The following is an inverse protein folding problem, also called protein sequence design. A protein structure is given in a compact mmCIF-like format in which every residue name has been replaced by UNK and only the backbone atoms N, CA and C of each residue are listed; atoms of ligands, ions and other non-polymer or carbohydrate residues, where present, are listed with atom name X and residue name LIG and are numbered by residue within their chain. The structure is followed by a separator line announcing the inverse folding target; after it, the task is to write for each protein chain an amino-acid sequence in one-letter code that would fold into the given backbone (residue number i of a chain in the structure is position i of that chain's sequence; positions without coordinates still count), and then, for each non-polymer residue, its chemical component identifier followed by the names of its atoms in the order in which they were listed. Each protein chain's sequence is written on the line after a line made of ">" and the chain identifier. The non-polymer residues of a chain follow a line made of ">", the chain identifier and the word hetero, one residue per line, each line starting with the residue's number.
data_IF_513154278359
#
_entry.id   IF_513154278359
#
_cell.length_a   1.000
_cell.length_b   1.000
_cell.length_c   1.000
_cell.angle_alpha   90.00
_cell.angle_beta   90.00
_cell.angle_gamma   90.00
#
_symmetry.space_group_name_H-M   'P 1'
#
loop_
_entity.id
_entity.type
_entity.pdbx_description
1 polymer ?
#
# COMPACT_ATOMS: atom_id res chain seq x y z
N UNK A 1 52.11 11.04 -12.89
CA UNK A 1 52.06 10.72 -11.47
C UNK A 1 51.21 12.41 -11.36
N UNK A 2 49.90 11.84 -10.68
CA UNK A 2 48.72 12.78 -10.41
C UNK A 2 47.91 12.01 -9.10
N UNK A 3 47.83 12.03 -8.45
CA UNK A 3 47.27 11.44 -7.07
C UNK A 3 45.84 12.15 -6.81
N UNK A 4 44.97 11.83 -7.31
CA UNK A 4 43.66 12.23 -7.25
C UNK A 4 42.88 11.56 -6.06
N UNK A 5 42.90 12.16 -4.84
CA UNK A 5 42.44 12.42 -3.87
C UNK A 5 40.65 12.48 -3.93
N UNK A 6 39.70 11.54 -4.20
CA UNK A 6 38.47 11.71 -3.87
C UNK A 6 38.01 11.47 -2.08
N UNK A 7 37.67 12.67 -1.79
CA UNK A 7 37.18 13.00 -0.63
C UNK A 7 35.44 12.63 -0.85
N UNK A 8 35.02 11.60 -0.87
CA UNK A 8 33.42 11.26 -0.51
C UNK A 8 32.90 12.03 0.83
N UNK A 9 32.28 12.84 0.81
CA UNK A 9 31.40 13.55 1.73
C UNK A 9 30.34 12.29 2.01
N UNK A 10 30.82 11.98 3.58
CA UNK A 10 30.11 11.07 4.36
C UNK A 10 28.64 11.83 4.61
N UNK A 11 26.98 11.77 4.09
CA UNK A 11 26.31 12.27 4.64
C UNK A 11 25.69 11.38 5.26
N UNK A 12 26.02 11.78 6.48
CA UNK A 12 25.37 11.32 7.99
C UNK A 12 24.05 12.49 7.75
N UNK A 13 22.76 12.13 6.85
CA UNK A 13 21.46 13.03 7.10
C UNK A 13 20.05 12.01 7.04
N UNK A 14 20.27 11.01 8.03
CA UNK A 14 18.97 10.37 8.53
C UNK A 14 18.74 10.03 9.79
N UNK A 15 18.49 11.04 10.96
CA UNK A 15 17.94 11.01 11.85
C UNK A 15 17.43 12.00 12.92
N UNK A 16 16.91 12.85 11.78
CA UNK A 16 15.62 13.83 12.64
C UNK A 16 14.45 14.44 12.02
N UNK A 17 13.72 13.47 12.37
CA UNK A 17 12.01 13.79 11.73
C UNK A 17 11.09 12.41 12.75
N UNK A 18 11.48 11.84 13.92
CA UNK A 18 10.79 11.38 14.22
C UNK A 18 10.96 11.90 16.12
N UNK A 19 10.18 13.22 15.91
CA UNK A 19 10.21 13.66 17.63
C UNK A 19 8.85 14.44 17.51
N UNK A 20 7.63 13.51 16.85
CA UNK A 20 6.51 13.74 18.01
C UNK A 20 5.94 13.04 19.19
N UNK A 21 5.99 13.94 20.05
CA UNK A 21 6.02 13.59 21.58
C UNK A 21 4.99 12.56 21.67
N UNK A 22 5.46 11.51 22.14
CA UNK A 22 4.15 10.46 22.68
C UNK A 22 4.61 10.13 24.26
N UNK A 23 4.15 10.79 25.14
CA UNK A 23 4.45 10.46 26.23
C UNK A 23 4.26 9.08 26.95
N UNK A 24 4.71 8.40 27.48
CA UNK A 24 4.29 7.27 27.75
C UNK A 24 3.40 7.66 28.98
N UNK A 25 2.04 6.95 28.94
CA UNK A 25 0.88 7.12 29.97
C UNK A 25 1.35 5.89 30.20
N UNK A 26 1.92 5.02 31.15
CA UNK A 26 1.89 3.84 32.13
C UNK A 26 0.84 3.66 32.16
N UNK A 27 0.20 2.44 31.28
CA UNK A 27 -1.00 1.60 31.42
C UNK A 27 -0.73 0.55 32.82
N UNK A 28 -1.56 0.95 33.44
CA UNK A 28 -1.62 0.23 35.01
C UNK A 28 -2.94 -0.91 34.10
N UNK A 29 -1.99 -1.92 33.89
CA UNK A 29 -2.39 -3.20 33.86
C UNK A 29 -3.63 -3.54 35.17
N UNK A 30 -5.00 -3.05 34.73
CA UNK A 30 -5.97 -4.17 35.53
C UNK A 30 -6.32 -5.39 35.28
N UNK A 31 -6.23 -6.38 36.12
CA UNK A 31 -6.12 -7.11 36.56
C UNK A 31 -7.38 -7.63 35.55
N UNK A 32 -7.64 -9.01 34.36
CA UNK A 32 -9.01 -8.90 33.91
C UNK A 32 -10.23 -9.74 34.95
N UNK A 33 -10.69 -8.56 34.72
CA UNK A 33 -12.33 -9.17 35.38
C UNK A 33 -13.00 -10.21 34.46
N UNK A 34 -13.08 -11.60 34.76
CA UNK A 34 -13.88 -12.42 33.90
C UNK A 34 -15.41 -11.63 33.03
N UNK A 35 -15.19 -11.72 31.74
CA UNK A 35 -16.18 -11.20 31.02
C UNK A 35 -17.31 -11.78 31.38
N UNK A 36 -18.44 -11.24 31.86
CA UNK A 36 -19.93 -11.82 32.46
C UNK A 36 -20.83 -11.33 30.90
N UNK A 37 -20.40 -11.04 29.85
CA UNK A 37 -21.10 -10.70 28.79
C UNK A 37 -20.77 -11.12 27.67
N UNK A 38 -20.82 -12.36 26.72
CA UNK A 38 -20.44 -12.80 25.50
C UNK A 38 -20.37 -11.76 24.30
N UNK A 39 -21.64 -10.78 24.63
CA UNK A 39 -21.96 -9.59 23.63
C UNK A 39 -20.62 -8.65 23.60
N UNK A 40 -20.19 -8.57 25.04
CA UNK A 40 -18.96 -7.60 24.64
C UNK A 40 -17.79 -7.79 24.20
N UNK A 41 -17.37 -9.12 24.37
CA UNK A 41 -16.48 -9.98 23.91
C UNK A 41 -16.42 -10.05 22.22
N UNK A 42 -17.97 -10.41 21.84
CA UNK A 42 -17.38 -10.57 20.38
C UNK A 42 -17.96 -9.21 19.98
N UNK A 43 -18.37 -8.27 20.39
CA UNK A 43 -18.45 -7.02 20.00
C UNK A 43 -16.86 -6.41 20.12
N UNK A 44 -15.96 -6.66 20.76
CA UNK A 44 -14.39 -6.47 20.99
C UNK A 44 -13.77 -6.70 19.86
N UNK A 45 -14.08 -8.35 19.79
CA UNK A 45 -13.61 -8.92 18.33
C UNK A 45 -13.77 -7.91 17.16
N UNK A 46 -15.05 -7.86 16.96
CA UNK A 46 -15.56 -7.45 15.61
C UNK A 46 -14.66 -6.22 15.26
N UNK A 47 -14.41 -5.25 16.78
CA UNK A 47 -14.07 -3.75 16.12
C UNK A 47 -12.86 -4.16 16.32
N UNK A 48 -11.73 -5.26 17.09
CA UNK A 48 -10.53 -5.10 16.48
C UNK A 48 -10.46 -5.93 15.27
N UNK A 49 -11.02 -6.38 14.31
CA UNK A 49 -11.21 -7.00 12.84
C UNK A 49 -11.80 -6.06 11.93
N UNK A 50 -12.30 -5.14 12.69
CA UNK A 50 -12.97 -3.85 11.43
C UNK A 50 -11.45 -3.03 11.50
N UNK A 51 -10.68 -2.27 12.18
CA UNK A 51 -9.84 -1.84 12.08
C UNK A 51 -8.40 -2.38 11.94
N UNK A 52 -8.58 -3.73 11.98
CA UNK A 52 -7.69 -4.57 10.85
C UNK A 52 -7.52 -4.48 9.53
N UNK A 53 -9.32 -4.36 9.09
CA UNK A 53 -9.37 -4.42 7.95
C UNK A 53 -9.43 -3.11 7.30
N UNK A 54 -9.31 -2.13 7.75
CA UNK A 54 -9.26 -0.13 7.80
C UNK A 54 -7.80 0.01 7.52
N UNK A 55 -6.75 -0.79 8.18
CA UNK A 55 -5.35 -0.70 7.92
C UNK A 55 -5.48 -1.34 6.77
N UNK A 56 -5.33 -2.77 6.22
CA UNK A 56 -5.41 -3.17 5.02
C UNK A 56 -6.32 -2.44 3.96
N UNK A 57 -7.24 -1.82 4.40
CA UNK A 57 -7.65 -0.56 3.38
C UNK A 57 -6.94 0.51 2.83
N UNK A 58 -6.54 1.34 3.79
CA UNK A 58 -5.37 2.09 3.59
C UNK A 58 -4.33 1.36 2.81
N UNK A 59 -3.47 0.18 2.88
CA UNK A 59 -2.42 -0.51 2.48
C UNK A 59 -2.91 -0.47 1.21
N UNK A 60 -3.71 -1.00 0.72
CA UNK A 60 -4.45 -1.15 -0.97
C UNK A 60 -4.26 0.05 -1.76
N UNK A 61 -4.17 1.54 -1.47
CA UNK A 61 -4.06 2.45 -1.68
C UNK A 61 -2.83 3.12 -1.59
N UNK A 62 -1.85 2.89 -0.51
CA UNK A 62 -1.03 3.13 -0.82
C UNK A 62 0.20 3.00 -1.73
N UNK A 63 0.62 4.39 -2.25
CA UNK A 63 2.06 4.32 -3.54
C UNK A 63 3.00 3.06 -3.63
N UNK A 64 2.63 2.01 -3.73
CA UNK A 64 3.60 0.86 -3.80
C UNK A 64 4.01 1.00 -5.91
N UNK A 65 5.17 0.06 -6.06
CA UNK A 65 5.44 -0.20 -7.45
C UNK A 65 4.00 -0.22 -8.26
N UNK A 66 4.31 0.55 -9.13
CA UNK A 66 3.09 0.57 -10.27
C UNK A 66 1.93 -0.45 -10.79
N UNK A 67 0.85 0.13 -11.02
CA UNK A 67 -0.07 -1.25 -11.54
C UNK A 67 0.20 -2.65 -10.96
N UNK A 68 -0.03 -3.84 -9.89
CA UNK A 68 0.59 -4.60 -9.72
C UNK A 68 -0.39 -5.38 -9.42
N UNK A 69 -0.59 -6.80 -9.24
CA UNK A 69 -0.97 -7.95 -8.59
C UNK A 69 -0.16 -8.55 -7.93
N UNK A 70 -0.31 -8.54 -6.62
CA UNK A 70 0.36 -8.53 -5.18
C UNK A 70 -0.28 -9.63 -4.73
N UNK A 71 0.21 -11.12 -4.32
CA UNK A 71 -0.34 -12.24 -3.79
C UNK A 71 1.02 -12.30 -2.57
N UNK A 72 0.47 -12.05 -0.97
CA UNK A 72 1.43 -12.19 0.01
C UNK A 72 0.75 -13.59 1.07
N UNK A 73 1.74 -14.49 0.99
CA UNK A 73 1.31 -15.54 1.68
C UNK A 73 2.63 -15.56 2.98
N UNK A 74 1.55 -16.01 4.34
CA UNK A 74 2.51 -16.39 5.55
C UNK A 74 2.82 -17.20 5.01
N UNK A 75 4.02 -17.85 5.94
CA UNK A 75 5.64 -18.33 6.12
C UNK A 75 4.30 -20.02 6.50
N UNK A 76 4.36 -21.01 6.06
CA UNK A 76 3.60 -22.11 6.35
C UNK A 76 2.29 -22.23 6.14
N UNK A 77 1.83 -21.38 5.77
CA UNK A 77 0.39 -21.50 4.78
C UNK A 77 0.29 -21.85 3.38
N UNK A 78 -0.66 -22.81 3.20
CA UNK A 78 -0.78 -23.04 1.87
C UNK A 78 -1.73 -22.52 0.61
N UNK A 79 -2.10 -20.95 1.80
CA UNK A 79 -3.27 -19.74 0.66
C UNK A 79 -2.48 -18.37 1.42
N UNK A 80 -2.79 -17.19 0.28
CA UNK A 80 -1.98 -16.14 0.55
C UNK A 80 -3.51 -15.64 1.35
N UNK A 81 -2.61 -14.79 2.55
CA UNK A 81 -3.72 -14.14 3.55
C UNK A 81 -3.92 -12.45 2.66
N UNK A 82 -3.41 -12.59 1.80
CA UNK A 82 -3.61 -10.78 1.07
C UNK A 82 -3.35 -11.08 -0.45
N UNK A 83 -4.28 -10.89 -1.33
CA UNK A 83 -4.44 -10.32 -2.69
C UNK A 83 -4.70 -8.99 -3.19
N UNK A 84 -3.69 -8.71 -3.89
CA UNK A 84 -4.00 -7.04 -4.05
C UNK A 84 -4.05 -6.94 -5.47
N UNK A 85 -4.45 -6.36 -6.22
CA UNK A 85 -4.57 -5.68 -7.42
C UNK A 85 -4.62 -4.26 -7.16
N UNK A 86 -3.54 -3.22 -8.07
CA UNK A 86 -3.41 -1.51 -8.17
C UNK A 86 -3.28 -1.35 -8.94
N UNK A 87 -3.71 -0.02 -9.57
CA UNK A 87 -4.19 0.81 -10.91
C UNK A 87 -3.93 2.30 -10.23
N UNK A 88 -2.56 2.76 -10.66
CA UNK A 88 -2.42 4.62 -10.10
C UNK A 88 -1.13 4.75 -10.53
N UNK A 89 -0.66 6.07 -10.71
CA UNK A 89 0.37 6.60 -10.74
C UNK A 89 0.20 8.30 -10.23
N UNK A 90 1.79 8.63 -10.46
CA UNK A 90 1.65 9.96 -9.93
C UNK A 90 2.53 11.02 -10.92
N UNK A 91 2.01 11.91 -11.32
CA UNK A 91 2.85 13.06 -12.31
C UNK A 91 3.17 14.39 -11.97
N UNK A 92 4.10 14.94 -12.35
CA UNK A 92 3.93 16.17 -11.96
C UNK A 92 3.77 17.16 -12.99
N UNK A 93 2.87 18.37 -13.42
CA UNK A 93 1.93 18.99 -14.21
C UNK A 93 3.47 19.61 -15.44
N UNK A 94 3.99 19.78 -14.78
CA UNK A 94 5.33 21.04 -15.75
C UNK A 94 5.78 21.29 -14.70
N UNK A 95 7.38 21.92 -15.62
CA UNK A 95 8.77 22.34 -14.77
C UNK A 95 8.08 23.75 -14.37
N UNK A 96 7.47 24.80 -15.02
CA UNK A 96 7.08 26.02 -14.69
C UNK A 96 6.24 26.20 -13.67
N UNK A 97 5.28 25.29 -13.08
CA UNK A 97 4.00 24.31 -12.25
C UNK A 97 4.52 23.35 -11.67
N UNK A 98 5.17 22.99 -10.57
CA UNK A 98 5.70 22.43 -10.21
C UNK A 98 4.60 21.68 -9.44
N UNK A 99 3.26 21.25 -9.72
CA UNK A 99 2.40 20.85 -8.64
C UNK A 99 2.68 19.57 -9.04
N UNK A 100 2.75 18.49 -8.26
CA UNK A 100 2.59 16.78 -8.51
C UNK A 100 0.75 16.62 -8.28
N UNK A 101 0.62 15.04 -9.13
CA UNK A 101 -0.93 15.16 -8.55
C UNK A 101 -0.64 13.77 -8.95
N UNK A 102 -1.03 12.80 -7.66
CA UNK A 102 -1.11 10.93 -8.06
C UNK A 102 -3.16 10.83 -7.50
N UNK A 103 -2.98 9.68 -8.03
CA UNK A 103 -4.36 8.72 -8.06
C UNK A 103 -3.96 7.42 -8.01
N UNK A 104 -4.55 6.22 -7.28
CA UNK A 104 -4.48 4.98 -6.96
C UNK A 104 -5.55 4.41 -6.73
N UNK A 105 -6.39 3.37 -7.12
CA UNK A 105 -7.54 2.24 -7.36
C UNK A 105 -7.00 0.97 -7.02
N UNK A 106 -7.32 0.29 -5.70
CA UNK A 106 -7.17 -0.67 -5.51
C UNK A 106 -7.83 -2.10 -4.85
N UNK A 107 -7.94 -3.11 -5.32
CA UNK A 107 -8.85 -4.05 -4.62
C UNK A 107 -8.20 -4.91 -4.09
N UNK A 108 -8.45 -5.32 -2.70
CA UNK A 108 -7.91 -6.49 -2.18
C UNK A 108 -8.72 -7.57 -1.54
N UNK A 109 -8.61 -8.79 -1.64
CA UNK A 109 -8.73 -9.84 -0.88
C UNK A 109 -8.17 -10.48 0.34
N UNK A 110 -8.61 -9.81 1.60
CA UNK A 110 -7.79 -10.22 2.98
C UNK A 110 -8.20 -11.26 3.12
N UNK A 111 -7.83 -12.01 4.35
CA UNK A 111 -7.82 -13.48 5.18
C UNK A 111 -7.20 -13.20 6.41
N UNK A 112 -7.84 -12.79 7.19
CA UNK A 112 -7.01 -12.46 8.78
C UNK A 112 -7.67 -13.62 9.38
N UNK A 113 -6.69 -14.77 10.06
CA UNK A 113 -7.03 -15.59 10.90
C UNK A 113 -7.04 -14.84 12.28
N UNK A 114 -8.49 -15.31 12.84
CA UNK A 114 -8.64 -14.41 14.31
C UNK A 114 -9.01 -15.67 14.96
N UNK A 115 -7.86 -15.65 16.23
CA UNK A 115 -7.94 -17.33 17.00
C UNK A 115 -8.65 -16.50 18.64
N UNK A 116 -9.69 -17.45 18.74
CA UNK A 116 -10.64 -16.95 20.24
C UNK A 116 -9.92 -18.04 20.93
N UNK A 117 -9.39 -17.40 21.97
CA UNK A 117 -9.48 -18.09 23.38
C UNK A 117 -11.18 -18.88 23.92
N UNK A 118 -11.68 -20.17 23.75
CA UNK A 118 -12.85 -20.58 24.13
C UNK A 118 -12.30 -19.89 26.17
N UNK A 119 -14.02 -20.47 26.50
CA UNK A 119 -13.54 -20.10 27.98
C UNK A 119 -13.40 -21.01 28.91
N UNK A 120 -12.97 -22.52 28.55
CA UNK A 120 -11.99 -23.17 29.11
C UNK A 120 -10.68 -22.68 29.39
N UNK A 121 -10.50 -21.68 28.44
CA UNK A 121 -8.58 -21.11 28.73
C UNK A 121 -8.03 -22.23 27.92
N UNK A 122 -8.14 -23.41 27.27
CA UNK A 122 -7.14 -24.44 26.88
C UNK A 122 -7.46 -24.72 25.71
N UNK A 123 -8.29 -24.16 24.85
CA UNK A 123 -8.82 -24.23 23.71
C UNK A 123 -9.13 -23.26 22.77
N UNK A 124 -8.35 -23.08 21.62
CA UNK A 124 -8.77 -21.97 20.48
C UNK A 124 -9.63 -22.33 19.14
N UNK A 125 -10.23 -21.65 19.15
CA UNK A 125 -11.48 -21.99 18.02
C UNK A 125 -10.79 -20.36 16.97
N UNK A 126 -10.12 -20.77 15.55
CA UNK A 126 -9.50 -20.25 14.24
C UNK A 126 -11.25 -19.64 13.83
N UNK A 127 -11.43 -18.99 13.38
CA UNK A 127 -12.70 -17.91 12.96
C UNK A 127 -11.79 -16.99 11.83
N UNK A 128 -11.84 -17.27 10.43
CA UNK A 128 -11.55 -17.02 9.32
C UNK A 128 -12.72 -16.19 8.60
N UNK A 129 -12.34 -15.04 8.40
CA UNK A 129 -13.45 -14.15 7.51
C UNK A 129 -12.44 -13.95 6.36
N UNK A 130 -13.34 -13.81 5.31
CA UNK A 130 -12.50 -12.73 3.84
C UNK A 130 -13.39 -11.78 3.45
N UNK A 131 -12.37 -10.63 3.22
CA UNK A 131 -12.46 -9.46 3.11
C UNK A 131 -11.92 -9.20 1.83
N UNK A 132 -13.27 -8.61 1.30
CA UNK A 132 -13.08 -7.88 -0.24
C UNK A 132 -13.17 -6.29 0.05
N UNK A 133 -12.40 -5.72 -0.42
CA UNK A 133 -12.10 -4.22 -0.21
C UNK A 133 -11.49 -3.72 -1.50
N UNK A 134 -12.42 -2.26 -2.05
CA UNK A 134 -12.61 -1.74 -3.33
C UNK A 134 -11.83 -0.43 -2.46
N UNK A 135 -10.74 0.17 -3.25
CA UNK A 135 -10.10 1.78 -2.70
C UNK A 135 -9.94 2.57 -3.22
N UNK A 136 -9.80 3.77 -3.48
CA UNK A 136 -9.27 5.01 -4.44
C UNK A 136 -8.42 6.16 -3.46
N UNK A 137 -7.65 6.64 -3.63
CA UNK A 137 -6.78 7.50 -3.10
C UNK A 137 -6.58 8.24 -4.29
N UNK A 138 -6.66 9.69 -4.00
CA UNK A 138 -5.70 11.30 -4.87
C UNK A 138 -5.17 11.75 -3.77
N UNK A 139 -4.15 12.28 -4.42
CA UNK A 139 -3.19 13.56 -3.93
C UNK A 139 -2.65 14.41 -4.80
N UNK A 140 -2.16 14.99 -3.57
CA UNK A 140 -1.78 16.43 -4.35
C UNK A 140 -0.87 16.97 -3.64
N UNK A 141 0.43 17.19 -4.31
CA UNK A 141 1.73 17.84 -3.80
C UNK A 141 2.60 18.60 -4.73
N UNK A 142 3.52 19.29 -4.01
CA UNK A 142 4.78 20.40 -4.34
C UNK A 142 6.12 19.56 -4.71
N UNK A 143 6.69 19.61 -5.69
CA UNK A 143 8.04 19.27 -6.34
C UNK A 143 8.60 20.81 -5.78
N UNK A 144 9.86 20.41 -4.50
CA UNK A 144 10.74 21.16 -4.32
C UNK A 144 12.54 21.15 -4.76
N UNK A 145 12.63 21.37 -5.62
CA UNK A 145 13.74 20.74 -6.62
C UNK A 145 14.90 21.42 -5.51
N UNK A 146 15.49 20.63 -4.65
CA UNK A 146 16.74 20.68 -3.88
C UNK A 146 17.67 20.98 -4.70
N UNK A 147 18.13 19.91 -5.73
CA UNK A 147 19.60 20.16 -7.13
C UNK A 147 18.49 19.78 -8.17
N UNK A 148 19.98 19.84 -9.02
CA UNK A 148 19.64 18.97 -10.70
C UNK A 148 18.70 17.90 -10.87
N UNK A 149 19.32 16.81 -9.34
CA UNK A 149 18.84 15.37 -9.50
C UNK A 149 18.01 15.19 -8.17
N UNK A 150 17.67 16.04 -7.33
CA UNK A 150 16.98 15.88 -6.05
C UNK A 150 15.67 16.77 -6.16
N UNK A 151 14.39 16.03 -5.68
CA UNK A 151 13.37 16.32 -5.25
C UNK A 151 12.86 16.29 -3.92
N UNK A 152 12.26 17.45 -3.18
CA UNK A 152 11.23 17.09 -2.48
C UNK A 152 9.93 17.47 -2.61
N UNK A 153 9.01 16.90 -1.97
CA UNK A 153 8.11 16.38 -2.03
C UNK A 153 6.87 16.28 -1.24
N UNK A 154 6.13 17.50 -0.47
CA UNK A 154 5.18 16.97 0.24
C UNK A 154 4.04 16.68 -0.42
N UNK A 155 2.77 15.70 -0.07
CA UNK A 155 1.99 15.18 -0.69
C UNK A 155 0.87 14.93 0.60
N UNK A 156 -0.41 15.93 0.09
CA UNK A 156 -1.31 15.37 1.41
C UNK A 156 -2.46 14.25 0.23
N UNK A 157 -3.46 13.53 1.02
CA UNK A 157 -3.59 12.56 0.17
C UNK A 157 -5.25 12.78 0.99
N UNK A 158 -6.39 12.13 0.09
CA UNK A 158 -7.71 11.67 0.70
C UNK A 158 -7.95 10.24 -0.04
N UNK A 159 -8.79 9.67 0.49
CA UNK A 159 -8.85 8.13 0.46
C UNK A 159 -10.04 7.90 0.60
N UNK A 160 -11.14 6.98 -0.40
CA UNK A 160 -12.61 6.50 -0.22
C UNK A 160 -11.91 5.05 -0.34
N UNK A 161 -12.78 3.94 0.43
CA UNK A 161 -12.96 2.89 0.51
C UNK A 161 -13.97 1.99 0.93
N UNK A 162 -14.64 0.69 0.27
CA UNK A 162 -15.48 -0.29 0.25
C UNK A 162 -14.91 -1.43 0.95
N UNK A 163 -15.77 -1.82 1.69
CA UNK A 163 -14.81 -3.34 2.39
C UNK A 163 -16.53 -3.95 2.37
N UNK A 164 -16.74 -5.31 1.96
CA UNK A 164 -17.58 -6.10 2.31
C UNK A 164 -16.94 -7.66 2.69
N UNK A 165 -17.52 -8.67 3.11
CA UNK A 165 -16.96 -9.87 3.58
C UNK A 165 -18.08 -10.78 2.40
N UNK A 166 -17.14 -12.01 2.46
CA UNK A 166 -17.64 -12.78 1.30
C UNK A 166 -19.26 -13.26 2.07
N UNK A 167 -19.83 -13.48 2.84
CA UNK A 167 -21.05 -13.50 3.15
C UNK A 167 -21.80 -12.32 3.27
N UNK A 168 -21.16 -10.76 3.19
CA UNK A 168 -22.03 -10.12 2.95
C UNK A 168 -22.70 -10.20 1.63
N UNK A 169 -21.65 -10.27 0.42
CA UNK A 169 -21.43 -10.23 -0.37
C UNK A 169 -22.53 -11.47 -1.31
N UNK A 170 -22.73 -12.41 -0.94
CA UNK A 170 -23.53 -13.72 -1.30
C UNK A 170 -24.81 -13.39 -0.98
N UNK A 171 -25.06 -12.60 0.84
CA UNK A 171 -26.59 -12.04 1.04
C UNK A 171 -26.81 -11.36 -0.07
N UNK A 172 -26.31 -10.00 -0.24
CA UNK A 172 -26.66 -8.95 -1.43
C UNK A 172 -26.95 -9.91 -2.74
N UNK A 173 -26.21 -10.72 -3.52
CA UNK A 173 -26.64 -11.80 -4.50
C UNK A 173 -27.80 -12.50 -4.32
N UNK A 174 -28.24 -13.24 -2.83
CA UNK A 174 -28.84 -13.99 -3.21
C UNK A 174 -30.79 -13.22 -2.96
N UNK A 175 -30.62 -11.90 -2.20
CA UNK A 175 -31.43 -11.09 -1.92
C UNK A 175 -31.85 -10.24 -3.81
N UNK A 176 -31.25 -10.28 -4.29
CA UNK A 176 -31.06 -9.29 -5.90
C UNK A 176 -31.53 -10.59 -6.49
N UNK A 177 -31.22 -11.34 -6.98
CA UNK A 177 -31.48 -12.99 -7.53
C UNK A 177 -32.95 -13.52 -7.02
N UNK A 178 -33.27 -13.45 -5.95
CA UNK A 178 -33.87 -14.18 -5.64
C UNK A 178 -35.21 -13.34 -4.56
N UNK A 179 -34.76 -12.48 -4.20
CA UNK A 179 -35.63 -11.74 -3.91
C UNK A 179 -35.86 -12.00 -2.10
N UNK A 180 -34.95 -12.56 -1.72
CA UNK A 180 -34.45 -13.57 -0.51
C UNK A 180 -34.44 -12.12 0.87
N UNK A 181 -35.07 -12.22 1.92
CA UNK A 181 -34.80 -10.89 2.52
C UNK A 181 -33.69 -11.83 3.96
N UNK A 182 -32.50 -11.58 3.25
CA UNK A 182 -31.61 -12.30 4.12
C UNK A 182 -30.48 -10.87 4.73
N UNK A 183 -31.46 -9.90 5.23
CA UNK A 183 -30.76 -8.28 5.89
C UNK A 183 -29.71 -8.73 6.68
N UNK A 184 -29.67 -9.78 7.74
CA UNK A 184 -28.60 -10.29 8.57
C UNK A 184 -27.40 -10.76 8.17
N UNK A 185 -27.39 -10.97 6.64
CA UNK A 185 -25.79 -11.52 5.73
C UNK A 185 -24.88 -10.15 5.69
N UNK A 186 -26.27 -8.87 5.20
CA UNK A 186 -25.64 -7.50 4.94
C UNK A 186 -25.21 -6.86 5.67
N UNK A 187 -24.76 -7.19 6.70
CA UNK A 187 -24.10 -6.77 8.20
C UNK A 187 -22.67 -6.39 8.27
N UNK A 188 -22.54 -7.08 7.13
CA UNK A 188 -20.65 -7.39 6.93
C UNK A 188 -20.20 -6.40 6.10
N UNK A 189 -20.61 -5.14 5.62
CA UNK A 189 -20.25 -3.59 5.14
C UNK A 189 -20.02 -2.75 5.65
N UNK A 190 -19.00 -2.23 5.12
CA UNK A 190 -18.10 -0.87 5.89
C UNK A 190 -17.73 0.11 4.73
N UNK A 191 -17.97 1.70 4.60
CA UNK A 191 -17.98 2.25 3.92
C UNK A 191 -16.77 2.98 5.07
N UNK A 192 -15.43 3.11 4.12
CA UNK A 192 -14.65 4.04 4.95
C UNK A 192 -14.34 5.38 4.46
N UNK A 193 -13.63 6.40 4.59
CA UNK A 193 -12.95 7.38 3.97
C UNK A 193 -11.93 7.89 5.06
N UNK A 194 -10.53 8.28 4.34
CA UNK A 194 -9.14 8.78 5.17
C UNK A 194 -8.77 9.81 4.56
N UNK A 195 -7.50 10.33 5.59
CA UNK A 195 -6.56 11.22 4.85
C UNK A 195 -5.45 11.08 5.12
N UNK A 196 -4.57 11.62 4.46
CA UNK A 196 -2.90 11.35 4.39
C UNK A 196 -1.94 12.48 4.29
N UNK A 197 -0.55 12.15 4.82
CA UNK A 197 0.23 13.17 4.09
C UNK A 197 1.62 12.32 3.77
N UNK A 198 1.96 12.45 2.79
CA UNK A 198 3.63 11.88 2.96
C UNK A 198 4.53 13.22 2.46
N UNK A 199 5.64 12.33 2.83
CA UNK A 199 6.90 13.30 2.30
C UNK A 199 7.62 12.25 1.53
N UNK A 200 7.94 12.84 0.08
CA UNK A 200 9.02 11.84 -0.76
C UNK A 200 10.21 12.55 -0.51
N UNK A 201 11.46 11.78 -0.86
CA UNK A 201 12.27 12.37 -0.99
C UNK A 201 13.27 11.74 -2.57
N UNK A 202 13.09 11.98 -3.51
CA UNK A 202 13.23 11.75 -4.90
C UNK A 202 14.77 11.99 -5.20
N UNK A 203 15.84 11.31 -6.35
CA UNK A 203 16.61 11.19 -6.75
C UNK A 203 16.30 10.69 -8.22
N UNK A 204 16.66 11.81 -9.35
CA UNK A 204 16.33 11.02 -10.64
C UNK A 204 17.45 11.49 -11.46
N UNK A 205 18.00 10.44 -12.08
CA UNK A 205 19.72 11.07 -12.75
C UNK A 205 19.14 10.26 -14.08
N UNK A 206 18.86 10.93 -15.65
CA UNK A 206 18.93 10.29 -16.38
C UNK A 206 20.06 10.54 -17.88
N UNK A 207 20.83 9.80 -18.02
CA UNK A 207 21.67 9.32 -18.99
C UNK A 207 21.23 8.16 -19.79
N UNK A 208 22.21 8.77 -21.55
CA UNK A 208 21.87 7.92 -22.33
C UNK A 208 21.72 6.43 -22.04
N UNK A 209 23.29 6.03 -21.28
CA UNK A 209 23.44 4.80 -20.75
C UNK A 209 22.65 3.72 -20.07
N UNK A 210 21.98 4.72 -18.98
CA UNK A 210 21.00 4.06 -17.58
C UNK A 210 20.52 5.34 -17.09
N UNK A 211 19.78 5.49 -16.59
CA UNK A 211 18.92 6.00 -15.78
C UNK A 211 18.42 5.35 -14.31
N UNK A 212 18.59 6.35 -13.41
CA UNK A 212 18.31 5.69 -11.86
C UNK A 212 17.29 6.48 -11.41
N UNK A 213 16.31 5.69 -10.93
CA UNK A 213 15.32 6.39 -10.23
C UNK A 213 15.52 6.27 -8.27
N UNK A 214 15.51 6.81 -7.50
CA UNK A 214 15.31 6.14 -5.97
C UNK A 214 14.51 7.50 -5.55
N UNK A 215 13.72 6.79 -4.42
CA UNK A 215 12.48 7.57 -4.19
C UNK A 215 12.50 6.96 -2.65
N UNK A 216 12.28 7.96 -1.23
CA UNK A 216 12.38 7.88 0.30
C UNK A 216 11.02 8.26 0.32
N UNK A 217 10.04 7.52 0.82
CA UNK A 217 8.52 8.31 1.18
C UNK A 217 8.12 7.52 2.58
N UNK A 218 7.84 8.39 3.13
CA UNK A 218 7.05 8.59 4.56
C UNK A 218 5.76 9.11 4.31
N UNK A 219 4.82 8.10 4.93
CA UNK A 219 3.28 8.30 4.78
C UNK A 219 2.92 7.78 5.85
N UNK A 220 1.92 8.95 6.56
CA UNK A 220 0.80 8.93 7.49
C UNK A 220 -0.51 9.07 7.05
N UNK A 221 -1.29 8.04 7.38
CA UNK A 221 -2.59 8.12 7.14
C UNK A 221 -3.38 7.96 8.11
N UNK A 222 -4.57 8.22 8.18
CA UNK A 222 -5.99 8.16 8.99
C UNK A 222 -7.12 7.81 7.96
N UNK A 223 -7.61 6.67 8.33
CA UNK A 223 -8.61 5.98 7.80
C UNK A 223 -9.56 5.86 8.94
N UNK A 224 -11.30 6.05 8.96
CA UNK A 224 -12.41 5.74 9.53
C UNK A 224 -13.50 5.56 8.87
N UNK A 225 -14.37 4.82 9.24
CA UNK A 225 -15.97 4.10 8.94
C UNK A 225 -16.47 5.68 8.44
N UNK A 226 -17.53 4.79 7.81
CA UNK A 226 -18.27 6.80 7.58
C UNK A 226 -20.42 5.71 7.69
N UNK A 227 -20.70 6.65 6.96
CA UNK A 227 -22.20 6.23 7.17
C UNK A 227 -22.36 5.16 6.11
N UNK A 228 -23.45 4.50 6.36
CA UNK A 228 -23.82 3.10 6.01
C UNK A 228 -22.96 2.30 6.40
N UNK A 229 -21.92 1.90 6.77
CA UNK A 229 -21.03 0.87 7.66
C UNK A 229 -22.31 0.39 9.25
N UNK A 230 -22.22 -0.98 8.76
CA UNK A 230 -23.10 -1.67 9.90
C UNK A 230 -22.12 -1.07 11.64
N UNK A 231 -23.31 -0.89 12.66
CA UNK A 231 -22.41 -0.52 13.62
C UNK A 231 -21.28 -1.42 14.44
N UNK A 232 -21.91 -3.11 14.22
CA UNK A 232 -20.73 -4.15 14.61
C UNK A 232 -19.25 -3.90 13.68
N UNK A 233 -19.11 -3.03 13.00
CA UNK A 233 -17.65 -3.17 11.90
C UNK A 233 -17.15 -1.61 12.15
N UNK A 234 -18.25 -0.96 12.86
CA UNK A 234 -17.61 0.91 12.90
C UNK A 234 -15.89 0.51 13.56
N UNK A 235 -14.99 1.65 12.89
CA UNK A 235 -13.42 1.54 13.82
C UNK A 235 -12.77 2.57 12.79
N UNK A 236 -11.75 2.80 13.60
CA UNK A 236 -10.44 2.94 12.44
C UNK A 236 -9.05 2.95 12.69
N UNK A 237 -8.26 3.31 11.60
CA UNK A 237 -7.06 3.03 12.01
C UNK A 237 -6.18 4.30 11.35
N UNK A 238 -4.88 4.22 11.83
CA UNK A 238 -3.51 4.67 11.62
C UNK A 238 -2.76 3.99 10.64
N UNK A 239 -2.16 4.36 9.69
CA UNK A 239 -1.50 3.91 8.56
C UNK A 239 -0.23 4.51 9.09
N UNK A 240 1.05 4.12 9.10
CA UNK A 240 2.73 4.54 9.34
C UNK A 240 3.46 3.63 8.86
N UNK A 241 4.14 4.22 7.61
CA UNK A 241 5.07 3.29 6.71
C UNK A 241 5.94 4.37 6.09
N UNK A 242 7.06 3.55 5.85
CA UNK A 242 8.30 4.52 5.62
C UNK A 242 8.68 2.85 4.24
N UNK A 243 8.92 3.93 3.04
CA UNK A 243 9.12 2.76 1.82
C UNK A 243 10.07 3.47 0.91
N UNK A 244 11.46 2.76 0.66
CA UNK A 244 12.44 2.89 -0.21
C UNK A 244 11.93 2.26 -1.33
N UNK A 245 12.21 3.13 -2.55
CA UNK A 245 12.31 2.51 -3.81
C UNK A 245 13.03 2.77 -4.85
N UNK A 246 14.30 1.63 -5.76
CA UNK A 246 15.40 2.23 -6.23
C UNK A 246 14.56 1.31 -7.82
N UNK A 247 15.13 2.20 -8.95
CA UNK A 247 15.13 1.73 -10.26
C UNK A 247 16.16 1.96 -11.05
N UNK A 248 16.63 0.91 -11.71
CA UNK A 248 17.80 1.09 -12.41
C UNK A 248 17.31 0.73 -14.19
N UNK A 249 17.43 1.83 -14.98
CA UNK A 249 17.03 1.27 -16.49
C UNK A 249 18.40 1.24 -17.36
N UNK A 250 18.48 0.40 -18.44
CA UNK A 250 19.66 0.41 -19.39
C UNK A 250 18.78 -0.02 -20.24
N UNK A 251 19.64 0.55 -22.03
CA UNK A 251 19.37 -0.28 -23.19
C UNK A 251 19.84 -1.68 -23.42
N UNK A 252 19.08 -2.55 -23.70
CA UNK A 252 18.89 -4.09 -24.48
C UNK A 252 20.11 -3.78 -25.85
N UNK A 253 19.93 -2.71 -26.58
CA UNK A 253 20.71 -2.72 -27.44
C UNK A 253 19.48 -3.76 -28.69
N UNK A 254 18.24 -3.68 -28.51
CA UNK A 254 17.28 -4.32 -29.35
C UNK A 254 16.52 -3.11 -28.97
N UNK A 255 15.44 -3.10 -30.44
CA UNK A 255 14.32 -2.54 -30.26
C UNK A 255 12.94 -3.32 -30.93
N UNK A 256 12.10 -2.75 -30.42
CA UNK A 256 10.65 -3.50 -29.98
C UNK A 256 9.72 -2.68 -30.89
N UNK A 257 9.13 -3.07 -31.69
CA UNK A 257 7.81 -2.64 -32.78
C UNK A 257 8.62 -1.19 -33.29
N UNK A 258 10.21 -1.14 -33.73
CA UNK A 258 10.80 -0.10 -33.67
C UNK A 258 10.86 0.94 -32.94
N UNK A 259 11.10 0.50 -31.56
CA UNK A 259 11.27 1.47 -30.70
C UNK A 259 12.11 0.89 -29.49
N UNK A 260 13.30 1.40 -28.50
CA UNK A 260 14.50 0.95 -27.84
C UNK A 260 13.51 -0.06 -26.79
N UNK A 261 13.66 -0.90 -26.62
CA UNK A 261 13.58 -1.84 -25.49
C UNK A 261 15.15 -1.52 -24.21
N UNK A 262 14.56 -1.29 -22.97
CA UNK A 262 15.38 -1.60 -21.89
C UNK A 262 15.34 -2.53 -20.85
N UNK A 263 16.30 -2.89 -19.92
CA UNK A 263 15.99 -3.51 -19.07
C UNK A 263 15.44 -2.76 -17.66
N UNK A 264 14.90 -3.07 -17.13
CA UNK A 264 14.62 -2.87 -15.41
C UNK A 264 14.44 -3.34 -14.82
N UNK A 265 15.69 -3.27 -13.55
CA UNK A 265 15.71 -3.84 -12.15
C UNK A 265 15.11 -2.74 -11.10
N UNK A 266 14.47 -3.35 -10.10
CA UNK A 266 13.78 -2.92 -8.93
C UNK A 266 13.99 -2.96 -7.86
N UNK A 267 14.26 -2.49 -6.27
CA UNK A 267 14.08 -2.84 -5.10
C UNK A 267 13.11 -2.15 -4.49
N UNK A 268 12.53 -2.89 -3.72
CA UNK A 268 12.32 -2.11 -2.85
C UNK A 268 12.04 -2.26 -1.51
N UNK A 269 12.25 -1.51 -0.52
CA UNK A 269 12.14 -1.73 0.96
C UNK A 269 10.57 -1.18 1.61
N UNK A 270 10.28 -1.70 2.61
CA UNK A 270 8.55 -1.05 3.23
C UNK A 270 8.94 -1.68 4.53
N UNK A 271 8.63 -0.75 5.69
CA UNK A 271 8.75 -0.56 6.85
C UNK A 271 7.27 0.16 7.03
N UNK A 272 6.40 -0.77 8.20
CA UNK A 272 5.35 -0.76 8.49
C UNK A 272 4.78 -0.38 10.07
N UNK A 273 4.48 0.87 10.64
CA UNK A 273 4.58 0.43 12.19
C UNK A 273 3.33 0.47 12.58
N UNK A 274 3.03 0.12 14.11
CA UNK A 274 2.21 0.20 14.95
C UNK A 274 0.99 -0.85 14.21
N UNK A 275 -0.42 -0.13 14.26
CA UNK A 275 -1.59 -1.19 13.67
C UNK A 275 -1.38 -1.63 12.27
N UNK A 276 -0.59 -1.34 11.54
CA UNK A 276 -0.66 -1.32 10.57
C UNK A 276 0.46 -2.80 9.95
N UNK A 277 1.36 -2.49 10.60
CA UNK A 277 2.39 -3.74 10.92
C UNK A 277 1.40 -5.01 11.72
N UNK A 278 1.14 -4.59 12.66
CA UNK A 278 0.23 -5.17 13.38
C UNK A 278 -1.01 -6.04 12.72
N UNK A 279 -1.79 -5.72 11.63
CA UNK A 279 -2.62 -6.19 11.00
C UNK A 279 -2.06 -6.71 9.37
N UNK A 280 -1.24 -6.15 9.12
CA UNK A 280 -0.73 -6.99 8.47
C UNK A 280 0.39 -8.52 8.60
N UNK A 281 0.36 -8.67 10.04
CA UNK A 281 1.46 -9.60 10.64
C UNK A 281 2.61 -9.70 10.08
N UNK A 282 3.36 -8.33 9.30
CA UNK A 282 4.73 -7.77 9.41
C UNK A 282 5.21 -6.86 9.12
N UNK A 283 6.10 -6.88 10.09
CA UNK A 283 6.54 -5.19 9.81
C UNK A 283 7.59 -4.59 8.80
N UNK A 284 7.79 -5.46 7.81
CA UNK A 284 8.87 -5.29 7.20
C UNK A 284 8.46 -6.15 5.88
N UNK A 285 9.02 -5.40 4.96
CA UNK A 285 7.97 -6.59 3.49
C UNK A 285 9.59 -5.37 2.29
N UNK A 286 9.94 -6.43 1.72
CA UNK A 286 11.44 -5.94 0.44
C UNK A 286 10.80 -6.90 -0.48
N UNK A 287 11.31 -5.84 -1.56
CA UNK A 287 10.32 -6.59 -2.77
C UNK A 287 11.83 -6.33 -4.11
N UNK A 288 12.26 -7.26 -5.12
CA UNK A 288 13.77 -7.62 -5.85
C UNK A 288 12.55 -7.95 -7.11
N UNK A 289 12.88 -7.15 -8.29
CA UNK A 289 11.90 -7.11 -9.29
C UNK A 289 13.01 -6.88 -10.85
N UNK A 290 12.46 -7.40 -12.25
CA UNK A 290 12.83 -7.37 -13.05
C UNK A 290 12.21 -7.20 -14.40
N UNK A 291 12.32 -6.37 -15.38
CA UNK A 291 11.55 -6.17 -16.32
C UNK A 291 12.04 -5.85 -17.42
N UNK A 292 11.11 -5.22 -18.74
CA UNK A 292 11.10 -4.98 -19.71
C UNK A 292 11.30 -3.07 -19.68
N UNK A 293 10.89 -2.56 -20.19
CA UNK A 293 10.76 -1.17 -20.50
C UNK A 293 10.82 -0.50 -22.29
N UNK A 294 9.81 0.18 -22.68
CA UNK A 294 9.90 0.44 -24.09
C UNK A 294 9.19 1.68 -24.16
N UNK A 295 9.86 2.59 -25.02
CA UNK A 295 9.35 4.04 -25.11
C UNK A 295 8.24 3.93 -26.05
N UNK A 296 6.62 4.54 -25.78
CA UNK A 296 5.51 4.83 -26.65
C UNK A 296 5.26 6.04 -27.25
N UNK A 297 6.33 7.21 -26.49
CA UNK A 297 6.38 8.35 -27.20
C UNK A 297 5.93 8.81 -28.07
N UNK A 298 6.91 8.12 -29.57
CA UNK A 298 6.37 8.19 -31.19
C UNK A 298 4.51 8.46 -31.25
N UNK A 299 3.84 7.91 -30.47
CA UNK A 299 2.32 7.34 -30.58
C UNK A 299 1.16 7.94 -30.14
N UNK A 300 2.08 9.07 -29.59
CA UNK A 300 1.05 10.31 -28.89
C UNK A 300 -0.01 9.46 -28.24
N UNK A 301 -0.22 8.05 -27.91
CA UNK A 301 -1.15 7.60 -26.88
C UNK A 301 -1.79 8.24 -26.12
N UNK A 302 -2.48 9.54 -26.49
CA UNK A 302 -2.97 10.33 -25.10
C UNK A 302 -4.52 9.45 -24.16
N UNK A 303 -4.38 9.82 -22.89
CA UNK A 303 -6.15 9.54 -22.18
C UNK A 303 -5.60 10.45 -21.85
N UNK A 304 -7.33 11.18 -21.74
CA UNK A 304 -7.76 12.42 -21.27
C UNK A 304 -6.56 13.52 -21.39
N UNK A 305 -5.78 13.87 -22.10
CA UNK A 305 -4.45 14.76 -22.87
C UNK A 305 -3.18 14.32 -21.81
N UNK A 306 -3.08 13.22 -20.88
CA UNK A 306 -2.02 12.68 -20.72
C UNK A 306 -1.14 11.75 -21.90
N UNK A 307 -0.03 12.33 -22.49
CA UNK A 307 0.63 11.60 -23.54
C UNK A 307 1.24 10.46 -22.59
N UNK A 308 1.28 8.93 -22.91
CA UNK A 308 1.91 7.58 -22.89
C UNK A 308 3.59 7.83 -22.92
N UNK A 309 4.44 7.61 -22.55
CA UNK A 309 5.61 8.04 -22.98
C UNK A 309 6.49 6.87 -22.74
N UNK A 310 5.60 5.96 -21.76
CA UNK A 310 7.00 4.40 -21.87
C UNK A 310 5.61 3.67 -21.00
N UNK A 311 6.05 2.25 -21.55
CA UNK A 311 4.99 1.20 -20.52
C UNK A 311 6.18 0.31 -20.15
N UNK A 312 6.23 -0.47 -19.16
CA UNK A 312 6.81 -1.78 -18.81
C UNK A 312 5.81 -2.46 -18.36
N UNK A 313 7.03 -3.71 -18.04
CA UNK A 313 6.27 -5.07 -17.28
C UNK A 313 7.64 -5.41 -16.63
N UNK A 314 7.44 -5.56 -15.42
CA UNK A 314 8.03 -5.99 -14.48
C UNK A 314 7.26 -7.42 -13.66
N UNK A 315 8.13 -8.54 -13.26
CA UNK A 315 7.82 -8.93 -12.05
C UNK A 315 8.34 -9.27 -11.11
N UNK A 316 7.82 -8.78 -9.48
CA UNK A 316 9.00 -8.91 -8.36
C UNK A 316 8.75 -10.21 -7.47
N UNK A 317 9.45 -10.27 -6.53
CA UNK A 317 9.37 -11.14 -5.32
C UNK A 317 9.56 -10.36 -4.01
N UNK A 318 8.60 -10.92 -3.40
CA UNK A 318 8.53 -10.27 -2.31
C UNK A 318 9.00 -10.87 -1.22
N UNK A 319 9.50 -10.36 -0.14
CA UNK A 319 9.86 -11.60 1.12
C UNK A 319 9.84 -10.60 2.10
N UNK A 320 9.74 -10.75 3.23
CA UNK A 320 10.24 -10.17 4.76
C UNK A 320 9.71 -11.50 6.09
N UNK A 321 9.89 -11.15 7.15
CA UNK A 321 9.91 -12.15 8.16
C UNK A 321 8.36 -12.28 8.32
N UNK A 322 8.52 -14.01 7.88
CA UNK A 322 7.39 -14.80 8.09
C UNK A 322 6.22 -14.20 6.60
N UNK A 323 7.03 -13.83 5.71
CA UNK A 323 6.03 -13.26 4.31
C UNK A 323 6.61 -13.46 2.87
N UNK A 324 5.65 -14.32 1.93
CA UNK A 324 6.74 -13.95 0.75
C UNK A 324 5.43 -13.71 -0.18
N UNK A 325 5.90 -13.83 -1.38
CA UNK A 325 4.94 -13.28 -2.74
C UNK A 325 5.79 -12.57 -3.85
N UNK A 326 4.57 -12.74 -4.63
CA UNK A 326 4.79 -12.34 -5.90
C UNK A 326 3.93 -11.47 -6.72
N UNK A 327 4.24 -10.54 -7.79
CA UNK A 327 3.59 -9.72 -8.14
C UNK A 327 4.01 -9.30 -9.52
N UNK A 328 3.11 -9.24 -10.67
CA UNK A 328 3.61 -8.67 -11.86
C UNK A 328 2.55 -7.37 -12.40
N UNK A 329 3.44 -6.41 -12.29
CA UNK A 329 3.17 -4.98 -12.91
C UNK A 329 3.28 -4.76 -13.96
N UNK A 330 2.25 -3.99 -14.59
CA UNK A 330 2.36 -3.22 -15.73
C UNK A 330 2.45 -1.61 -15.29
N UNK A 331 3.54 -0.86 -15.87
CA UNK A 331 3.83 0.96 -15.52
C UNK A 331 3.49 1.58 -16.88
N UNK A 332 3.20 2.69 -16.65
CA UNK A 332 2.77 3.49 -17.92
C UNK A 332 3.57 4.68 -17.23
N UNK A 333 4.12 5.35 -18.14
CA UNK A 333 4.77 7.13 -17.24
C UNK A 333 3.99 7.81 -18.49
N UNK A 334 4.09 9.04 -18.17
CA UNK A 334 3.56 10.08 -18.88
C UNK A 334 4.12 11.07 -19.00
#
# INVERSE_FOLDING_TARGET
>A
MLTLVIRAPVLALGCVLAAGLSHPRSAQAQAPTPPTDIGNVVGSALRHQANGVLSMLSYTVLPGAAASSVELQPAGSAHPALSLGQFGDGTTLSESFPLFVEGFIGYSRYSPRVVFANPDGRTFTEVGGKWNSLAANGGVGWDFKLSEHWVLRPIITASLGLVASDAALAGAYLNTKYNADLAFLERGTMNAAGAGASLVLGYYLKRPEYEIDFETRSTNGYMQTIGGTSSAVQGSAVSNAISTWERVRWPTGMDLFGRPLRYVLEQENSWYFDEQAKSLGFSTLHSIGAGLEFDTSAHEIGVWGFNMTRMRLVGRYFFGPNVTGYSVGIGISF
#
